data_IF_175461664723
#
_entry.id   IF_175461664723
#
_cell.length_a   1.000
_cell.length_b   1.000
_cell.length_c   1.000
_cell.angle_alpha   90.00
_cell.angle_beta   90.00
_cell.angle_gamma   90.00
#
_symmetry.space_group_name_H-M   'P 1'
#
loop_
_entity.id
_entity.type
_entity.pdbx_description
1 polymer ?
#
# COMPACT_ATOMS: atom_id res chain seq x y z
N UNK A 1 34.19 -34.61 13.05
CA UNK A 1 32.72 -34.32 12.99
C UNK A 1 32.34 -33.07 13.53
N UNK A 2 32.71 -32.15 13.09
CA UNK A 2 32.41 -30.55 13.19
C UNK A 2 31.05 -30.24 12.48
N UNK A 3 29.67 -30.07 13.73
CA UNK A 3 28.59 -29.77 12.94
C UNK A 3 28.87 -27.91 12.56
N UNK A 4 28.45 -27.61 11.47
CA UNK A 4 28.43 -26.50 10.83
C UNK A 4 27.31 -25.87 11.38
N UNK A 5 27.25 -24.81 12.07
CA UNK A 5 26.34 -24.16 12.75
C UNK A 5 26.14 -23.16 11.70
N UNK A 6 24.77 -23.60 10.71
CA UNK A 6 23.85 -22.93 10.41
C UNK A 6 23.33 -21.36 10.98
N UNK A 7 24.20 -20.64 10.12
CA UNK A 7 23.91 -19.02 10.58
C UNK A 7 22.72 -18.64 10.24
N UNK A 8 21.47 -18.78 10.77
CA UNK A 8 20.22 -18.58 10.50
C UNK A 8 19.93 -17.06 10.32
N UNK A 9 20.18 -16.57 9.25
CA UNK A 9 20.36 -15.02 8.91
C UNK A 9 18.93 -14.45 9.48
N UNK A 10 19.24 -13.69 10.68
CA UNK A 10 17.73 -13.09 10.89
C UNK A 10 17.60 -12.46 9.94
N UNK A 11 16.47 -12.12 9.83
CA UNK A 11 15.68 -11.30 8.66
C UNK A 11 15.89 -9.69 9.35
N UNK A 12 16.74 -8.80 8.66
CA UNK A 12 16.92 -7.61 9.62
C UNK A 12 15.62 -7.23 10.22
N UNK A 13 14.68 -6.70 10.70
CA UNK A 13 13.42 -6.09 11.47
C UNK A 13 13.88 -4.43 11.39
N UNK A 14 12.34 -4.31 11.19
CA UNK A 14 12.52 -2.53 10.95
C UNK A 14 12.40 -2.13 12.05
N UNK A 15 13.71 -1.52 12.39
CA UNK A 15 13.84 -1.09 13.98
C UNK A 15 13.54 0.24 13.65
N UNK A 16 12.82 0.76 13.08
CA UNK A 16 12.47 2.47 12.84
C UNK A 16 11.48 2.86 13.76
N UNK A 17 12.20 3.73 14.42
CA UNK A 17 10.82 4.29 15.47
C UNK A 17 10.02 4.95 14.83
N UNK A 18 8.68 4.72 14.32
CA UNK A 18 7.73 5.79 13.94
C UNK A 18 7.26 6.76 14.61
N UNK A 19 7.02 8.02 14.01
CA UNK A 19 6.51 9.24 14.81
C UNK A 19 6.02 9.82 13.81
N UNK A 20 5.13 11.05 14.23
CA UNK A 20 4.33 12.34 13.39
C UNK A 20 4.98 13.32 14.12
N UNK A 21 5.51 14.25 12.84
CA UNK A 21 6.29 15.46 13.24
C UNK A 21 4.81 16.71 13.34
N UNK A 22 4.80 17.69 13.97
CA UNK A 22 4.66 19.06 14.03
C UNK A 22 5.59 19.76 12.77
N UNK A 23 5.39 20.00 11.26
CA UNK A 23 6.45 20.54 10.77
C UNK A 23 6.32 21.75 10.39
N UNK A 24 4.70 22.34 10.76
CA UNK A 24 4.49 23.85 10.90
C UNK A 24 5.00 24.29 11.96
N UNK A 25 5.44 23.52 12.79
CA UNK A 25 6.06 24.52 14.06
C UNK A 25 7.32 23.76 13.96
N UNK A 26 7.85 23.97 12.71
CA UNK A 26 9.60 23.52 12.50
C UNK A 26 9.91 24.43 11.59
N UNK A 27 11.26 24.74 11.03
CA UNK A 27 11.92 25.08 9.56
C UNK A 27 12.48 23.53 9.24
N UNK A 28 12.03 23.78 8.26
CA UNK A 28 12.57 22.64 6.89
C UNK A 28 13.62 23.42 6.07
N UNK A 29 14.69 22.89 5.59
CA UNK A 29 15.50 23.16 4.71
C UNK A 29 15.39 21.73 3.95
N UNK A 30 15.59 22.87 3.00
CA UNK A 30 16.08 21.52 1.49
C UNK A 30 17.21 21.75 0.81
N UNK A 31 17.96 21.29 0.63
CA UNK A 31 19.29 21.16 -0.06
C UNK A 31 19.37 20.95 -1.28
N UNK A 32 19.43 21.58 -2.71
CA UNK A 32 19.14 20.75 -4.11
C UNK A 32 17.75 21.35 -4.77
N UNK A 33 17.78 21.42 -6.15
CA UNK A 33 16.58 22.31 -6.52
C UNK A 33 16.60 21.37 -8.00
N UNK A 34 16.84 20.07 -8.03
CA UNK A 34 16.42 19.30 -9.13
C UNK A 34 14.89 18.79 -8.65
N UNK A 35 14.73 17.39 -9.81
CA UNK A 35 13.55 16.73 -9.38
C UNK A 35 13.11 16.14 -7.99
N UNK A 36 14.61 15.78 -7.73
CA UNK A 36 14.44 15.16 -6.45
C UNK A 36 14.21 16.23 -4.98
N UNK A 37 14.59 17.30 -5.55
CA UNK A 37 14.02 18.41 -4.15
C UNK A 37 12.49 18.74 -4.15
N UNK A 38 12.31 18.46 -5.80
CA UNK A 38 10.92 19.27 -6.41
C UNK A 38 9.73 17.87 -5.57
N UNK A 39 10.17 16.54 -5.65
CA UNK A 39 9.44 15.45 -5.46
C UNK A 39 9.45 15.23 -4.07
N UNK A 40 10.60 15.86 -2.76
CA UNK A 40 10.58 16.17 -1.45
C UNK A 40 9.38 17.63 -1.22
N UNK A 41 9.80 18.33 -1.32
CA UNK A 41 8.54 19.30 -1.72
C UNK A 41 7.39 19.30 -1.55
N UNK A 42 7.42 18.68 -2.83
CA UNK A 42 5.48 18.50 -2.95
C UNK A 42 5.03 17.11 -1.74
N UNK A 43 6.29 16.33 -1.37
CA UNK A 43 5.81 15.22 -0.18
C UNK A 43 5.82 16.32 1.02
N UNK A 44 6.65 17.25 0.94
CA UNK A 44 6.16 17.60 2.82
C UNK A 44 4.89 18.88 2.68
N UNK A 45 4.40 19.50 1.43
CA UNK A 45 3.63 20.19 1.31
C UNK A 45 1.89 19.80 1.02
N UNK A 46 1.98 18.63 0.53
CA UNK A 46 0.63 17.88 0.87
C UNK A 46 0.64 17.42 1.87
N UNK A 47 1.57 17.23 3.23
CA UNK A 47 1.34 16.75 4.03
C UNK A 47 0.98 17.71 5.64
N UNK A 48 1.95 18.76 5.08
CA UNK A 48 1.80 19.72 6.11
C UNK A 48 2.04 20.86 5.15
N UNK A 49 1.02 21.44 4.61
CA UNK A 49 1.44 22.75 3.89
C UNK A 49 1.52 24.27 4.63
N UNK A 50 1.46 24.48 5.58
CA UNK A 50 1.60 25.04 6.70
C UNK A 50 3.36 25.30 7.12
N UNK A 51 4.54 24.08 6.52
CA UNK A 51 5.48 24.20 7.19
C UNK A 51 6.41 25.33 6.35
N UNK A 52 7.12 26.09 7.55
CA UNK A 52 8.19 26.55 7.44
C UNK A 52 9.20 26.08 6.21
N UNK A 53 9.68 26.61 4.87
CA UNK A 53 10.40 25.71 3.94
C UNK A 53 11.57 26.79 3.86
N UNK A 54 13.16 26.34 3.64
CA UNK A 54 13.59 27.44 2.44
C UNK A 54 14.58 26.49 1.56
N UNK A 55 14.21 26.73 0.52
CA UNK A 55 15.22 25.77 -0.25
C UNK A 55 16.56 26.60 -0.88
N UNK A 56 17.51 25.42 -1.07
CA UNK A 56 18.84 26.31 -1.25
C UNK A 56 19.30 25.30 -2.38
N UNK A 57 19.34 26.01 -3.26
CA UNK A 57 20.02 25.21 -4.51
C UNK A 57 20.90 25.72 -5.70
N UNK A 58 22.04 25.24 -6.42
CA UNK A 58 23.01 26.33 -7.40
C UNK A 58 22.09 26.85 -8.37
N UNK A 59 21.42 25.61 -8.93
CA UNK A 59 20.39 25.77 -9.95
C UNK A 59 18.98 25.17 -9.09
N UNK A 60 17.64 25.92 -9.58
CA UNK A 60 16.02 25.49 -9.03
C UNK A 60 15.67 25.78 -10.12
N UNK A 61 15.04 24.27 -10.38
CA UNK A 61 13.74 23.92 -11.52
C UNK A 61 12.53 24.56 -11.71
N UNK A 62 12.27 24.82 -12.70
CA UNK A 62 10.91 26.20 -12.71
C UNK A 62 9.79 25.65 -11.97
N UNK A 63 9.53 24.73 -12.13
CA UNK A 63 8.81 23.67 -11.65
C UNK A 63 8.48 23.78 -10.29
N UNK A 64 9.99 24.10 -9.46
CA UNK A 64 9.91 24.83 -8.12
C UNK A 64 9.48 26.41 -7.73
N UNK A 65 10.13 27.01 -9.05
CA UNK A 65 9.42 28.33 -8.68
C UNK A 65 8.20 28.73 -8.79
N UNK A 66 7.93 27.91 -9.71
CA UNK A 66 6.41 27.80 -10.45
C UNK A 66 5.56 27.71 -9.18
N UNK A 67 5.64 26.91 -8.17
CA UNK A 67 5.37 26.54 -6.87
C UNK A 67 5.59 27.23 -5.96
N UNK A 68 6.61 27.85 -5.79
CA UNK A 68 7.00 29.01 -4.51
C UNK A 68 6.28 30.19 -4.83
N UNK A 69 6.18 30.83 -6.30
CA UNK A 69 4.85 31.93 -6.75
C UNK A 69 3.54 31.63 -5.83
N UNK A 70 2.60 30.22 -5.60
CA UNK A 70 1.46 29.80 -5.07
C UNK A 70 1.88 29.47 -3.53
N UNK A 71 3.05 29.71 -3.07
CA UNK A 71 3.16 29.09 -1.72
C UNK A 71 3.83 30.39 -0.76
N UNK A 72 3.07 30.88 0.13
CA UNK A 72 3.83 32.55 1.19
C UNK A 72 5.13 31.68 1.88
N UNK A 73 4.75 30.08 2.80
CA UNK A 73 6.02 29.65 3.18
C UNK A 73 6.85 29.05 3.02
N UNK A 74 6.96 29.51 1.11
CA UNK A 74 8.80 28.70 0.51
C UNK A 74 9.10 29.51 0.25
N UNK A 75 10.44 29.84 0.86
CA UNK A 75 12.26 30.83 0.44
C UNK A 75 12.51 29.76 -0.09
N UNK A 76 12.78 30.40 -1.65
CA UNK A 76 13.82 29.62 -2.61
C UNK A 76 15.41 31.05 -2.53
N UNK A 77 16.47 30.61 -2.97
CA UNK A 77 17.73 31.00 -2.46
C UNK A 77 18.42 29.93 -3.39
N UNK A 78 18.91 30.65 -4.80
CA UNK A 78 19.45 30.32 -5.72
C UNK A 78 21.33 30.47 -5.64
N UNK A 79 21.35 29.29 -4.76
CA UNK A 79 23.36 29.41 -4.35
C UNK A 79 23.58 28.16 -3.70
N UNK A 80 24.93 28.20 -3.85
CA UNK A 80 25.37 27.05 -2.95
C UNK A 80 24.83 27.45 -1.56
N UNK A 81 24.37 25.97 -0.68
CA UNK A 81 24.13 26.25 0.58
C UNK A 81 25.47 26.48 1.25
N UNK A 82 25.19 26.77 2.52
CA UNK A 82 26.50 27.46 3.95
C UNK A 82 25.41 26.65 4.82
N UNK A 83 26.70 26.56 6.19
CA UNK A 83 26.35 25.29 7.32
C UNK A 83 25.36 26.72 7.90
N UNK A 84 25.44 27.54 7.92
CA UNK A 84 24.25 28.62 8.42
C UNK A 84 23.20 28.36 7.99
N UNK A 85 22.91 27.56 6.72
CA UNK A 85 21.52 27.47 6.65
C UNK A 85 21.18 26.49 7.11
N UNK A 86 22.21 25.18 7.54
CA UNK A 86 22.20 24.03 7.99
C UNK A 86 21.65 24.87 9.86
N UNK A 87 21.96 25.49 10.17
CA UNK A 87 21.69 26.16 11.87
C UNK A 87 20.41 26.82 11.81
N UNK A 88 20.34 27.11 10.73
CA UNK A 88 18.42 28.11 11.03
C UNK A 88 17.56 26.59 10.78
N UNK A 89 17.57 25.87 10.44
CA UNK A 89 17.01 24.54 9.92
C UNK A 89 16.39 23.88 11.29
N UNK A 90 15.47 23.12 11.47
CA UNK A 90 15.08 22.10 12.67
C UNK A 90 15.21 21.25 11.77
N UNK A 91 14.80 20.46 10.70
CA UNK A 91 15.40 19.46 9.84
C UNK A 91 15.35 19.58 8.03
N UNK A 92 16.76 18.65 8.34
CA UNK A 92 17.30 19.38 6.72
C UNK A 92 16.80 18.04 5.85
N UNK A 93 16.62 18.44 5.01
CA UNK A 93 16.25 17.39 3.81
C UNK A 93 17.65 17.63 2.41
N UNK A 94 18.51 16.90 2.17
CA UNK A 94 19.78 16.48 1.38
C UNK A 94 18.91 16.14 -0.04
N UNK A 95 18.86 16.77 -1.10
CA UNK A 95 18.72 16.27 -2.49
C UNK A 95 19.54 16.49 -3.85
N UNK A 96 20.87 16.17 -3.08
CA UNK A 96 21.99 16.38 -4.08
C UNK A 96 22.54 15.04 -4.82
N UNK A 97 23.11 15.37 -5.69
CA UNK A 97 23.36 13.92 -6.28
C UNK A 97 25.17 13.60 -5.96
N UNK A 98 25.60 15.00 -6.00
CA UNK A 98 27.09 14.16 -5.55
C UNK A 98 27.25 13.80 -3.97
N UNK A 99 28.36 12.69 -3.96
CA UNK A 99 27.83 11.84 -2.70
C UNK A 99 28.79 12.39 -1.33
N UNK A 100 30.03 13.02 -2.07
CA UNK A 100 30.91 13.70 -0.94
C UNK A 100 29.76 15.39 -0.10
N UNK A 101 29.93 15.82 -1.59
CA UNK A 101 28.20 17.09 -0.66
C UNK A 101 27.40 16.28 0.00
N UNK A 102 26.99 15.15 -0.38
CA UNK A 102 25.76 14.55 0.72
C UNK A 102 26.21 14.13 2.26
N UNK A 103 27.54 14.14 1.85
CA UNK A 103 28.52 13.24 3.59
C UNK A 103 28.37 14.41 3.92
N UNK A 104 29.20 15.86 3.80
CA UNK A 104 29.42 16.63 4.27
C UNK A 104 27.96 17.51 4.78
N UNK A 105 26.75 17.47 4.16
CA UNK A 105 25.72 17.73 4.50
C UNK A 105 25.51 17.07 5.84
N UNK A 106 25.62 15.61 5.76
CA UNK A 106 25.63 14.88 7.10
C UNK A 106 25.97 14.94 8.24
N UNK A 107 27.28 15.15 8.02
CA UNK A 107 28.07 15.68 9.26
C UNK A 107 28.20 17.02 9.58
N UNK A 108 28.09 18.21 8.87
CA UNK A 108 27.92 19.36 9.24
C UNK A 108 26.47 19.41 10.14
N UNK A 109 25.01 18.37 9.57
CA UNK A 109 23.88 18.78 10.47
C UNK A 109 23.71 17.77 11.77
N UNK A 110 24.73 16.46 11.53
CA UNK A 110 24.90 15.96 13.08
C UNK A 110 25.90 16.61 13.83
N UNK A 111 27.00 17.36 13.71
CA UNK A 111 27.57 18.19 14.69
C UNK A 111 26.85 19.17 15.45
N UNK A 112 25.87 20.10 14.76
CA UNK A 112 25.25 20.48 15.05
C UNK A 112 23.87 20.31 15.87
N UNK A 113 23.67 19.10 16.15
CA UNK A 113 22.43 18.18 16.20
C UNK A 113 21.09 18.07 15.99
N UNK A 114 21.28 18.50 14.03
CA UNK A 114 19.85 18.60 13.40
C UNK A 114 19.51 17.07 12.62
N UNK A 115 18.42 17.06 12.66
CA UNK A 115 17.70 15.55 11.63
C UNK A 115 18.44 15.91 10.33
N UNK A 116 18.66 14.63 9.21
CA UNK A 116 18.77 14.88 7.73
C UNK A 116 18.52 13.63 7.27
N UNK A 117 17.70 13.76 5.87
CA UNK A 117 17.55 12.73 5.67
C UNK A 117 18.20 13.08 3.98
N UNK A 118 18.79 12.00 3.60
CA UNK A 118 19.39 12.22 2.35
C UNK A 118 18.87 11.32 1.64
N UNK A 119 17.77 12.43 0.61
CA UNK A 119 17.73 10.81 -0.93
C UNK A 119 18.41 10.16 -1.73
N UNK A 120 17.84 8.29 -1.45
CA UNK A 120 18.68 7.73 -2.73
C UNK A 120 19.94 7.17 -1.35
N UNK A 121 20.45 7.44 -0.29
CA UNK A 121 21.61 7.24 0.21
C UNK A 121 21.05 6.88 1.86
N UNK A 122 20.35 5.75 2.02
CA UNK A 122 20.06 5.07 3.44
C UNK A 122 20.91 5.19 4.38
N UNK A 123 21.73 4.71 3.96
CA UNK A 123 22.75 4.90 5.11
C UNK A 123 23.40 6.58 6.01
N UNK A 124 23.18 7.37 5.25
CA UNK A 124 22.95 8.88 5.70
C UNK A 124 22.03 9.41 6.13
N UNK A 125 20.86 8.55 6.43
CA UNK A 125 19.38 9.65 6.78
C UNK A 125 19.58 8.59 8.55
N UNK A 126 19.09 9.93 9.14
CA UNK A 126 18.41 9.90 10.63
C UNK A 126 17.09 9.73 10.48
N UNK A 127 16.02 9.50 9.22
CA UNK A 127 14.67 9.61 9.00
C UNK A 127 14.58 9.30 8.00
N UNK A 128 13.50 8.56 7.38
CA UNK A 128 12.89 8.38 6.62
C UNK A 128 11.19 8.95 5.98
N UNK A 129 11.65 9.56 5.25
CA UNK A 129 9.91 9.85 4.11
C UNK A 129 9.11 8.61 3.74
N UNK A 130 8.14 8.20 4.60
CA UNK A 130 7.16 7.01 4.05
C UNK A 130 6.64 7.40 3.22
N UNK A 131 5.97 6.31 2.45
CA UNK A 131 4.63 6.43 1.64
C UNK A 131 3.60 6.68 2.33
N UNK A 132 2.37 7.63 2.96
CA UNK A 132 1.24 8.55 3.73
C UNK A 132 -0.39 7.90 2.77
N UNK A 133 -0.81 7.10 3.55
CA UNK A 133 -2.09 7.56 3.18
C UNK A 133 -2.77 8.35 3.77
N UNK A 134 -3.49 9.33 3.52
CA UNK A 134 -4.49 10.55 4.33
C UNK A 134 -6.12 10.47 3.66
N UNK A 135 -6.60 10.42 4.84
CA UNK A 135 -7.99 10.65 4.93
C UNK A 135 -8.60 11.26 5.57
N UNK A 136 -9.13 12.71 5.17
CA UNK A 136 -9.19 13.57 6.40
C UNK A 136 -7.87 13.62 7.25
N UNK A 137 -8.36 13.53 8.34
CA UNK A 137 -7.80 13.98 9.61
C UNK A 137 -6.99 12.45 10.49
N UNK A 138 -7.41 11.24 9.68
CA UNK A 138 -6.42 9.99 9.40
C UNK A 138 -5.15 9.72 8.58
N UNK A 139 -3.70 10.05 9.28
CA UNK A 139 -2.52 9.45 8.33
C UNK A 139 -1.97 8.01 8.83
N UNK A 140 -1.55 7.85 7.49
CA UNK A 140 -1.11 6.01 8.26
C UNK A 140 0.22 6.48 7.45
N UNK A 141 1.25 5.92 7.79
CA UNK A 141 2.36 5.96 7.35
C UNK A 141 3.39 4.50 7.24
N UNK A 142 3.69 4.04 6.07
CA UNK A 142 3.97 3.03 5.76
C UNK A 142 5.73 2.89 5.52
N UNK A 143 6.46 2.35 6.13
CA UNK A 143 7.73 2.39 5.93
C UNK A 143 8.74 0.71 5.40
N UNK A 144 8.99 0.72 4.29
CA UNK A 144 9.78 -0.61 4.25
C UNK A 144 10.82 -0.71 4.40
N UNK A 145 11.52 0.16 5.38
CA UNK A 145 12.96 -0.19 5.70
C UNK A 145 13.97 0.67 4.77
N UNK A 146 13.43 1.81 3.53
CA UNK A 146 14.06 1.62 2.42
C UNK A 146 14.28 0.49 1.69
N UNK A 147 13.84 -0.92 1.89
CA UNK A 147 13.78 -1.99 1.15
C UNK A 147 13.30 -2.07 -0.53
N UNK A 148 12.29 -1.69 -0.41
CA UNK A 148 11.32 -1.22 -1.82
C UNK A 148 10.07 -0.03 -1.66
N UNK A 149 10.36 0.91 -2.06
CA UNK A 149 9.80 2.27 -2.75
C UNK A 149 8.11 1.96 -3.16
N UNK A 150 8.00 0.85 -4.03
CA UNK A 150 7.26 0.40 -5.26
C UNK A 150 6.46 -0.55 -4.13
N UNK A 151 6.90 -1.29 -3.18
CA UNK A 151 6.16 -2.21 -2.34
C UNK A 151 5.48 -1.14 -1.42
N UNK A 152 6.22 -0.09 -0.62
CA UNK A 152 5.10 1.27 -0.27
C UNK A 152 4.24 1.72 -0.38
N UNK A 153 4.25 2.44 -2.34
CA UNK A 153 3.36 2.43 -2.89
C UNK A 153 2.47 1.49 -2.83
N UNK A 154 2.34 0.28 -3.09
CA UNK A 154 1.35 -0.80 -3.48
C UNK A 154 0.56 -0.58 -2.30
N UNK A 155 1.30 -0.95 -1.12
CA UNK A 155 0.54 -0.78 0.09
C UNK A 155 -0.48 0.50 0.30
N UNK A 156 0.03 1.58 0.26
CA UNK A 156 -0.56 3.07 0.35
C UNK A 156 -1.65 3.22 -0.92
N UNK A 157 -1.76 2.32 -1.79
CA UNK A 157 -2.85 2.21 -2.41
C UNK A 157 -3.83 1.70 -1.97
N UNK A 158 -3.67 -0.01 -1.67
CA UNK A 158 -4.63 -0.84 -1.43
C UNK A 158 -5.62 -0.30 0.13
N UNK A 159 -4.26 0.30 0.97
CA UNK A 159 -5.12 1.14 2.30
C UNK A 159 -5.69 2.49 1.66
N UNK A 160 -5.47 2.56 0.72
CA UNK A 160 -6.05 4.18 0.43
C UNK A 160 -7.41 3.53 0.29
N UNK A 161 -7.38 2.69 -0.59
CA UNK A 161 -8.98 1.82 -0.84
C UNK A 161 -9.65 1.49 0.19
N UNK A 162 -9.46 0.69 1.14
CA UNK A 162 -9.96 0.05 1.95
C UNK A 162 -10.40 0.90 2.89
N UNK A 163 -10.12 2.21 3.64
CA UNK A 163 -10.80 3.12 3.98
C UNK A 163 -11.90 4.30 4.00
N UNK A 164 -12.80 3.97 4.50
CA UNK A 164 -13.67 4.68 4.13
C UNK A 164 -13.60 6.33 3.39
N UNK A 165 -14.47 7.34 2.63
CA UNK A 165 -14.03 8.61 2.61
C UNK A 165 -14.98 9.28 3.50
N UNK A 166 -15.57 8.60 4.59
CA UNK A 166 -16.44 9.06 5.40
C UNK A 166 -15.77 9.51 6.82
N UNK A 167 -14.42 8.39 6.84
CA UNK A 167 -13.66 8.55 8.01
C UNK A 167 -13.44 9.64 8.93
N UNK A 168 -13.32 11.04 8.10
CA UNK A 168 -13.81 12.14 8.83
C UNK A 168 -14.55 12.40 9.79
N UNK A 169 -15.93 12.46 9.11
CA UNK A 169 -17.26 12.72 9.95
C UNK A 169 -17.32 11.20 11.03
N UNK A 170 -16.60 10.54 10.90
CA UNK A 170 -16.40 9.11 11.45
C UNK A 170 -15.60 10.06 12.90
N UNK A 171 -14.50 10.42 13.00
CA UNK A 171 -13.70 10.94 13.49
C UNK A 171 -14.47 12.08 14.21
N UNK A 172 -15.29 13.03 13.59
CA UNK A 172 -15.72 14.25 14.59
C UNK A 172 -16.80 13.76 15.32
N UNK A 173 -17.64 12.82 14.69
CA UNK A 173 -18.81 12.20 15.72
C UNK A 173 -18.13 11.59 16.81
N UNK A 174 -16.95 10.99 16.98
CA UNK A 174 -16.41 10.29 18.26
C UNK A 174 -15.70 11.62 18.87
N UNK A 175 -15.23 12.66 18.35
CA UNK A 175 -14.58 13.40 18.95
C UNK A 175 -15.56 13.94 19.87
N UNK A 176 -17.36 14.12 19.72
CA UNK A 176 -18.12 15.17 19.50
C UNK A 176 -18.80 14.22 20.93
N UNK A 177 -18.91 13.41 20.79
CA UNK A 177 -19.25 11.71 22.04
C UNK A 177 -18.29 12.02 23.18
N UNK A 178 -17.28 12.01 22.76
CA UNK A 178 -15.77 11.95 23.97
C UNK A 178 -15.98 13.08 25.11
N UNK A 179 -16.40 14.44 24.12
CA UNK A 179 -16.34 15.76 24.81
C UNK A 179 -17.48 15.46 25.80
N UNK A 180 -18.65 15.20 24.42
CA UNK A 180 -19.73 15.41 25.66
C UNK A 180 -20.40 14.65 26.50
N UNK A 181 -19.45 13.17 27.27
CA UNK A 181 -19.22 12.23 27.85
C UNK A 181 -18.93 13.46 28.91
N UNK A 182 -19.93 12.78 30.49
CA UNK A 182 -19.40 12.49 31.53
C UNK A 182 -18.80 11.33 32.24
N UNK A 183 -18.33 11.37 33.48
CA UNK A 183 -17.65 10.06 33.75
C UNK A 183 -15.99 10.10 33.98
N UNK A 184 -15.46 8.78 34.55
CA UNK A 184 -14.23 9.05 34.62
C UNK A 184 -13.68 8.17 33.07
N UNK A 185 -12.33 8.43 33.20
CA UNK A 185 -11.69 8.11 31.39
C UNK A 185 -11.85 6.72 31.53
N UNK A 186 -11.88 5.77 32.47
CA UNK A 186 -12.11 4.72 31.80
C UNK A 186 -13.65 3.85 31.45
N UNK A 187 -14.25 4.75 31.54
CA UNK A 187 -15.94 4.49 31.28
C UNK A 187 -15.77 5.15 29.71
N UNK A 188 -15.28 6.10 29.70
CA UNK A 188 -15.32 7.02 28.60
C UNK A 188 -14.34 6.05 27.49
N UNK A 189 -13.47 5.14 27.70
CA UNK A 189 -12.58 4.29 26.63
C UNK A 189 -13.49 3.11 26.57
N UNK A 190 -14.45 2.49 27.40
CA UNK A 190 -15.08 1.12 27.68
C UNK A 190 -16.62 1.90 26.90
N UNK A 191 -16.61 2.98 26.33
CA UNK A 191 -17.95 2.80 25.48
C UNK A 191 -17.40 3.28 24.53
N UNK A 192 -16.37 4.24 24.09
CA UNK A 192 -15.92 4.58 22.94
C UNK A 192 -15.41 3.18 22.20
N UNK A 193 -14.60 2.48 22.95
CA UNK A 193 -14.81 0.79 22.84
C UNK A 193 -15.73 -0.04 21.87
N UNK A 194 -17.13 0.10 22.24
CA UNK A 194 -18.26 -0.58 22.26
C UNK A 194 -18.56 -0.11 20.75
N UNK A 195 -19.07 1.52 20.90
CA UNK A 195 -19.19 1.81 19.86
C UNK A 195 -18.21 1.49 18.21
N UNK A 196 -16.88 1.56 18.54
CA UNK A 196 -16.35 1.28 17.34
C UNK A 196 -15.80 -0.60 16.56
N UNK A 197 -16.26 -1.51 17.68
CA UNK A 197 -16.53 -2.70 17.48
C UNK A 197 -16.88 -2.69 16.04
N UNK A 198 -17.86 -2.36 15.73
CA UNK A 198 -18.70 -2.59 14.00
C UNK A 198 -17.32 -2.39 13.17
N UNK A 199 -16.44 -1.43 13.32
CA UNK A 199 -15.50 -1.35 12.33
C UNK A 199 -14.65 -2.60 12.01
N UNK A 200 -14.21 -3.13 13.40
CA UNK A 200 -13.23 -4.95 13.71
C UNK A 200 -14.22 -5.69 12.89
N UNK A 201 -15.66 -5.84 13.14
CA UNK A 201 -16.69 -6.89 12.75
C UNK A 201 -16.87 -7.08 11.84
N UNK A 202 -16.81 -5.92 10.22
CA UNK A 202 -16.78 -6.10 9.16
C UNK A 202 -15.63 -7.22 8.55
N UNK A 203 -14.50 -6.87 9.10
CA UNK A 203 -13.51 -7.93 8.51
C UNK A 203 -13.57 -9.34 8.74
N UNK A 204 -14.31 -9.67 9.61
CA UNK A 204 -14.67 -10.90 10.36
C UNK A 204 -15.43 -11.90 8.93
N UNK A 205 -16.44 -11.21 8.68
CA UNK A 205 -17.31 -11.47 8.16
C UNK A 205 -16.89 -11.72 6.34
N UNK A 206 -15.95 -10.66 6.04
CA UNK A 206 -15.18 -10.58 4.63
C UNK A 206 -14.40 -11.93 4.73
N UNK A 207 -13.36 -12.17 5.93
CA UNK A 207 -12.37 -13.27 6.08
C UNK A 207 -13.40 -14.85 5.92
N UNK A 208 -14.24 -14.99 6.47
CA UNK A 208 -14.98 -16.33 6.53
C UNK A 208 -15.82 -16.70 5.10
N UNK A 209 -16.21 -15.42 4.34
CA UNK A 209 -16.65 -15.61 3.10
C UNK A 209 -15.50 -16.01 2.31
N UNK A 210 -14.63 -15.58 2.47
CA UNK A 210 -13.68 -16.06 1.29
C UNK A 210 -12.64 -17.48 1.13
N UNK A 211 -12.62 -17.38 2.98
CA UNK A 211 -12.25 -18.97 3.63
C UNK A 211 -13.57 -19.95 2.98
N UNK A 212 -14.42 -19.61 3.29
CA UNK A 212 -15.74 -20.78 2.73
C UNK A 212 -15.82 -21.06 0.83
N UNK A 213 -15.58 -19.97 0.32
CA UNK A 213 -15.31 -20.14 -1.02
C UNK A 213 -13.91 -20.88 -1.39
N UNK A 214 -13.18 -20.74 -1.04
CA UNK A 214 -11.77 -21.58 -1.51
C UNK A 214 -12.10 -22.93 -0.69
N UNK A 215 -12.94 -23.28 0.42
CA UNK A 215 -12.95 -24.57 0.70
C UNK A 215 -13.59 -25.08 0.17
N UNK A 216 -15.04 -24.45 -1.12
CA UNK A 216 -16.14 -25.41 -2.14
C UNK A 216 -14.97 -25.37 -3.31
N UNK A 217 -14.29 -24.82 -3.53
CA UNK A 217 -13.53 -24.88 -4.41
C UNK A 217 -13.09 -25.79 -4.78
N UNK A 218 -12.08 -26.01 -3.80
CA UNK A 218 -11.11 -27.08 -3.41
C UNK A 218 -11.86 -29.19 -3.44
N UNK A 219 -13.45 -28.44 -2.72
CA UNK A 219 -14.14 -29.79 -2.39
C UNK A 219 -14.71 -29.95 -4.01
N UNK A 220 -14.83 -29.09 -4.98
CA UNK A 220 -15.27 -29.74 -6.12
C UNK A 220 -13.99 -30.21 -7.39
N UNK A 221 -13.09 -28.99 -6.71
CA UNK A 221 -12.14 -30.12 -7.81
C UNK A 221 -11.43 -31.86 -7.16
N UNK A 222 -11.67 -31.48 -6.10
CA UNK A 222 -11.29 -32.95 -5.87
C UNK A 222 -12.10 -33.83 -5.98
N UNK A 223 -13.58 -33.35 -6.26
CA UNK A 223 -14.29 -34.47 -6.59
C UNK A 223 -14.58 -34.49 -8.41
N UNK A 224 -14.11 -33.49 -8.84
CA UNK A 224 -14.08 -33.40 -10.26
C UNK A 224 -12.78 -34.56 -10.74
N UNK A 225 -11.53 -34.39 -9.90
CA UNK A 225 -10.17 -35.27 -9.64
C UNK A 225 -10.83 -36.64 -9.67
N UNK A 226 -11.56 -37.02 -8.77
CA UNK A 226 -12.17 -38.39 -8.39
C UNK A 226 -12.65 -38.99 -9.60
N UNK A 227 -13.92 -38.14 -10.31
CA UNK A 227 -14.77 -38.48 -11.40
C UNK A 227 -14.11 -39.01 -12.61
N UNK A 228 -12.81 -38.30 -12.99
CA UNK A 228 -11.27 -38.14 -13.82
C UNK A 228 -10.95 -39.56 -13.88
N UNK A 229 -10.43 -39.96 -12.24
CA UNK A 229 -10.23 -41.43 -12.32
C UNK A 229 -10.76 -42.79 -11.99
N UNK A 230 -11.64 -42.26 -11.39
CA UNK A 230 -13.15 -43.45 -11.86
C UNK A 230 -13.01 -43.61 -13.19
N UNK A 231 -13.63 -42.72 -14.44
CA UNK A 231 -13.56 -42.89 -16.09
C UNK A 231 -12.61 -42.92 -16.66
N UNK A 232 -11.62 -42.85 -15.95
CA UNK A 232 -10.22 -43.42 -16.54
C UNK A 232 -10.03 -45.37 -16.19
N UNK A 233 -10.54 -45.78 -15.21
CA UNK A 233 -10.04 -46.85 -14.88
C UNK A 233 -11.60 -47.67 -15.42
N UNK A 234 -12.48 -47.28 -15.03
CA UNK A 234 -13.55 -47.90 -15.87
C UNK A 234 -13.38 -48.18 -17.21
N UNK A 235 -13.04 -47.09 -18.03
CA UNK A 235 -12.48 -47.44 -19.71
C UNK A 235 -11.90 -48.13 -19.75
N UNK A 236 -10.71 -48.46 -19.03
CA UNK A 236 -9.51 -48.94 -19.09
C UNK A 236 -9.89 -50.79 -18.67
N UNK A 237 -11.17 -50.99 -18.06
CA UNK A 237 -11.93 -52.21 -18.44
C UNK A 237 -12.78 -53.04 -19.27
N UNK A 238 -12.74 -51.63 -19.67
CA UNK A 238 -13.90 -51.94 -20.87
C UNK A 238 -13.27 -52.36 -22.10
N UNK A 239 -13.46 -53.39 -23.19
CA UNK A 239 -12.89 -53.41 -24.07
C UNK A 239 -13.13 -52.46 -25.26
N UNK A 240 -12.19 -51.57 -25.99
CA UNK A 240 -13.05 -50.44 -26.52
C UNK A 240 -13.48 -50.58 -28.00
N UNK A 241 -13.19 -52.33 -28.03
CA UNK A 241 -14.11 -52.69 -29.48
C UNK A 241 -16.12 -52.92 -29.05
N UNK A 242 -16.46 -52.84 -28.27
CA UNK A 242 -17.83 -52.94 -27.76
C UNK A 242 -18.23 -51.16 -27.78
N UNK A 243 -17.31 -50.37 -27.17
CA UNK A 243 -17.63 -49.05 -26.83
C UNK A 243 -17.77 -48.60 -28.71
N UNK A 244 -16.91 -48.88 -29.39
CA UNK A 244 -16.63 -47.97 -30.50
C UNK A 244 -18.25 -48.17 -31.54
N UNK A 245 -18.62 -49.57 -31.17
CA UNK A 245 -20.06 -49.91 -32.11
C UNK A 245 -21.36 -49.22 -31.61
N UNK A 246 -21.08 -49.02 -30.18
CA UNK A 246 -22.31 -48.32 -29.54
C UNK A 246 -22.23 -46.75 -30.13
N UNK A 247 -21.10 -46.39 -30.08
CA UNK A 247 -20.88 -44.67 -30.04
C UNK A 247 -21.26 -44.57 -31.50
N UNK A 248 -21.11 -45.37 -32.57
CA UNK A 248 -21.40 -45.07 -34.19
C UNK A 248 -23.19 -45.07 -34.02
N UNK A 249 -23.64 -46.01 -34.02
CA UNK A 249 -24.88 -46.11 -33.61
C UNK A 249 -25.66 -44.54 -32.81
N UNK A 250 -25.13 -44.15 -31.85
CA UNK A 250 -25.73 -42.86 -31.37
C UNK A 250 -25.51 -41.63 -31.63
N UNK A 251 -24.07 -41.71 -32.68
CA UNK A 251 -23.89 -40.82 -33.12
C UNK A 251 -24.59 -40.38 -34.67
N UNK A 252 -24.76 -41.63 -35.16
CA UNK A 252 -25.93 -41.52 -36.24
C UNK A 252 -26.94 -41.08 -35.83
N UNK A 253 -27.76 -40.82 -34.67
CA UNK A 253 -28.72 -40.81 -34.97
C UNK A 253 -29.16 -38.87 -34.05
N UNK A 254 -27.78 -38.56 -33.91
CA UNK A 254 -27.45 -36.59 -33.04
C UNK A 254 -27.31 -36.14 -34.87
N UNK A 255 -28.40 -35.35 -34.56
CA UNK A 255 -27.99 -34.38 -35.96
C UNK A 255 -27.18 -33.54 -35.63
N UNK A 256 -25.66 -33.14 -36.50
CA UNK A 256 -24.60 -32.81 -36.30
C UNK A 256 -25.35 -31.14 -35.75
N UNK A 257 -26.24 -30.77 -36.48
CA UNK A 257 -26.55 -29.54 -36.21
C UNK A 257 -27.15 -28.51 -34.99
N UNK A 258 -28.12 -29.66 -34.60
CA UNK A 258 -28.75 -29.83 -33.03
C UNK A 258 -27.42 -29.69 -31.79
N UNK A 259 -26.20 -31.00 -32.16
CA UNK A 259 -25.42 -30.98 -31.50
C UNK A 259 -24.47 -29.60 -30.97
N UNK A 260 -24.03 -28.61 -32.55
CA UNK A 260 -23.24 -27.61 -32.46
C UNK A 260 -24.21 -26.86 -31.72
N UNK A 261 -25.50 -27.02 -32.10
CA UNK A 261 -26.56 -25.47 -31.10
C UNK A 261 -26.58 -25.79 -29.84
N UNK A 262 -26.57 -27.20 -29.44
CA UNK A 262 -26.53 -27.45 -28.03
C UNK A 262 -24.96 -27.38 -27.35
N UNK A 263 -23.66 -27.23 -27.82
CA UNK A 263 -22.40 -26.80 -27.49
C UNK A 263 -21.77 -25.37 -27.43
N UNK A 264 -22.99 -24.50 -28.30
CA UNK A 264 -22.67 -23.30 -28.28
C UNK A 264 -23.37 -22.63 -27.62
N UNK A 265 -24.93 -23.18 -27.13
CA UNK A 265 -25.63 -22.70 -26.13
C UNK A 265 -25.09 -22.69 -24.34
N UNK A 266 -24.20 -23.83 -24.33
CA UNK A 266 -23.55 -24.30 -23.20
C UNK A 266 -22.87 -23.58 -22.81
N UNK A 267 -21.75 -23.00 -23.84
CA UNK A 267 -20.39 -22.12 -24.10
C UNK A 267 -20.82 -20.64 -23.62
N UNK A 268 -22.16 -20.51 -24.62
CA UNK A 268 -22.87 -19.00 -24.30
C UNK A 268 -23.59 -19.07 -22.55
N UNK A 269 -23.75 -19.88 -22.49
CA UNK A 269 -24.57 -20.06 -20.95
C UNK A 269 -23.68 -19.90 -19.95
N UNK A 270 -22.34 -20.38 -20.18
CA UNK A 270 -21.13 -20.33 -19.30
C UNK A 270 -20.42 -19.36 -19.43
N UNK A 271 -20.48 -18.47 -20.30
CA UNK A 271 -19.95 -16.93 -20.36
C UNK A 271 -20.72 -16.07 -19.68
N UNK A 272 -22.05 -15.62 -20.11
CA UNK A 272 -23.29 -15.02 -18.85
C UNK A 272 -23.36 -15.21 -17.35
N UNK A 273 -23.03 -16.67 -16.96
CA UNK A 273 -22.73 -16.80 -15.35
C UNK A 273 -21.43 -16.25 -15.29
N UNK A 274 -20.37 -16.26 -16.14
CA UNK A 274 -19.27 -15.70 -15.72
C UNK A 274 -19.28 -14.08 -15.69
N UNK A 275 -20.11 -13.81 -16.25
CA UNK A 275 -20.27 -12.14 -15.96
C UNK A 275 -21.43 -11.58 -15.40
N UNK A 276 -22.46 -12.31 -14.65
CA UNK A 276 -23.24 -11.89 -13.70
C UNK A 276 -22.53 -12.08 -12.56
N UNK A 277 -21.49 -13.16 -12.16
CA UNK A 277 -20.78 -13.48 -11.22
C UNK A 277 -20.20 -12.32 -11.03
N UNK A 278 -19.65 -11.50 -11.62
CA UNK A 278 -19.00 -10.35 -11.27
C UNK A 278 -19.45 -8.66 -10.67
N UNK A 279 -20.90 -8.82 -10.94
CA UNK A 279 -21.83 -7.54 -11.02
C UNK A 279 -22.02 -7.32 -9.27
N UNK A 280 -22.03 -8.25 -8.58
CA UNK A 280 -22.53 -8.47 -7.28
C UNK A 280 -22.17 -7.69 -6.26
N UNK A 281 -21.08 -7.22 -5.97
CA UNK A 281 -19.76 -6.33 -5.58
C UNK A 281 -19.94 -5.00 -5.53
N UNK A 282 -20.73 -4.33 -5.68
CA UNK A 282 -21.20 -2.90 -5.49
C UNK A 282 -22.63 -2.61 -5.03
N UNK A 283 -22.82 -2.71 -3.84
CA UNK A 283 -24.07 -1.91 -3.19
C UNK A 283 -24.17 -1.63 -1.50
#
# INVERSE_FOLDING_TARGET
>A
MIAEKEDIKVAAENRLFPIFLKLEELSLLIIGGGNVAFEKLNAVLNNSPQTKIKLVGIEINNAIKTLAERTNNLELSERAYTTRDIEQADIVIAAVNDFLTSEQIKNESKEIGKLVNVADKPGLCDFYLGSIVKKGSVKIAISTNGKSPTIAKRLKEVINDLIPSEMEDVLQNMQTIRVGMNGDFDEKVKHLNELTKVLIAKQTTLNKGARHQWQKIVQWSLLAFFFMILGHTILSYIPLKNVLSGVKDVVSVIDKKSFLMMLLCGFLAQRTDGSLGMGYGTI
#
